data_IF_180917088686
#
_entry.id   IF_180917088686
#
_cell.length_a   1.000
_cell.length_b   1.000
_cell.length_c   1.000
_cell.angle_alpha   90.00
_cell.angle_beta   90.00
_cell.angle_gamma   90.00
#
_symmetry.space_group_name_H-M   'P 1'
#
loop_
_entity.id
_entity.type
_entity.pdbx_description
1 polymer ?
#
# COMPACT_ATOMS: atom_id res chain seq x y z
N UNK A 1 5.43 -0.21 16.97
CA UNK A 1 5.81 0.58 15.61
C UNK A 1 4.48 1.08 14.92
N UNK A 2 4.56 1.95 14.53
CA UNK A 2 3.60 2.82 14.53
C UNK A 2 2.64 2.21 12.91
N UNK A 3 1.04 1.76 13.16
CA UNK A 3 0.81 1.61 11.69
C UNK A 3 -0.27 1.96 11.69
N UNK A 4 -0.50 2.29 10.11
CA UNK A 4 -1.57 2.92 10.27
C UNK A 4 -3.21 2.73 9.90
N UNK A 5 -4.04 2.95 9.83
CA UNK A 5 -5.58 2.25 9.49
C UNK A 5 -6.51 3.77 9.33
N UNK A 6 -7.52 3.45 8.65
CA UNK A 6 -8.71 4.54 8.91
C UNK A 6 -9.06 4.87 10.27
N UNK A 7 -8.54 3.95 11.20
CA UNK A 7 -9.10 4.42 12.65
C UNK A 7 -8.08 5.97 13.15
N UNK A 8 -6.55 5.40 13.20
CA UNK A 8 -6.24 6.46 13.29
C UNK A 8 -5.18 7.44 12.37
N UNK A 9 -5.69 7.09 11.17
CA UNK A 9 -4.98 8.19 9.93
C UNK A 9 -4.85 9.65 10.87
N UNK A 10 -6.02 10.33 11.14
CA UNK A 10 -6.26 11.81 11.73
C UNK A 10 -5.14 11.99 12.25
N UNK A 11 -4.46 11.05 13.33
CA UNK A 11 -3.56 10.97 14.10
C UNK A 11 -1.90 11.49 13.95
N UNK A 12 -2.03 10.96 12.49
CA UNK A 12 -1.18 10.49 11.61
C UNK A 12 -0.11 11.61 10.33
N UNK A 13 0.93 11.86 11.02
CA UNK A 13 1.51 12.55 9.53
C UNK A 13 2.13 11.44 8.49
N UNK A 14 1.42 11.55 7.52
CA UNK A 14 1.37 11.06 5.84
C UNK A 14 2.12 11.50 4.99
N UNK A 15 3.12 10.71 4.32
CA UNK A 15 4.04 10.83 3.15
C UNK A 15 3.31 12.12 1.89
N UNK A 16 3.84 12.74 2.09
CA UNK A 16 3.01 14.04 0.48
C UNK A 16 2.31 12.93 -0.79
N UNK A 17 1.28 13.49 -0.74
CA UNK A 17 0.89 12.70 -1.69
C UNK A 17 -0.06 11.53 -1.53
N UNK A 18 0.09 10.74 -0.44
CA UNK A 18 -0.77 9.44 0.26
C UNK A 18 -1.90 10.14 0.38
N UNK A 19 -2.46 9.24 -0.20
CA UNK A 19 -4.50 8.90 0.46
C UNK A 19 -5.24 7.81 0.46
N UNK A 20 -5.70 7.91 1.29
CA UNK A 20 -6.28 6.91 1.96
C UNK A 20 -8.16 7.18 1.89
N UNK A 21 -8.55 6.57 0.73
CA UNK A 21 -9.91 6.39 0.32
C UNK A 21 -10.73 5.55 0.90
N UNK A 22 -11.84 5.96 1.98
CA UNK A 22 -12.80 5.50 2.80
C UNK A 22 -13.20 4.40 1.53
N UNK A 23 -13.91 3.14 1.23
CA UNK A 23 -15.10 2.28 0.77
C UNK A 23 -15.96 2.06 1.77
N UNK A 24 -17.20 2.18 1.17
CA UNK A 24 -18.50 1.77 1.97
C UNK A 24 -18.60 0.35 1.68
N UNK A 25 -18.83 -0.59 2.90
CA UNK A 25 -19.62 -1.63 2.87
C UNK A 25 -21.28 -2.07 3.29
N UNK A 26 -21.50 -2.34 2.14
CA UNK A 26 -22.69 -2.92 1.89
C UNK A 26 -23.05 -4.21 2.68
N UNK A 27 -23.40 -4.65 3.82
CA UNK A 27 -23.27 -5.88 4.34
C UNK A 27 -24.92 -6.28 4.70
N UNK A 28 -25.23 -7.37 4.06
CA UNK A 28 -26.51 -8.18 4.61
C UNK A 28 -26.40 -9.93 4.94
N UNK A 29 -26.91 -10.52 5.52
CA UNK A 29 -27.42 -12.12 5.62
C UNK A 29 -26.29 -12.84 4.61
N UNK A 30 -25.82 -12.60 3.14
CA UNK A 30 -25.78 -13.00 2.89
C UNK A 30 -23.93 -12.75 2.55
N UNK A 31 -23.38 -11.91 2.93
CA UNK A 31 -22.28 -11.24 2.95
C UNK A 31 -22.11 -9.63 3.08
N UNK A 32 -20.69 -9.37 1.88
CA UNK A 32 -20.42 -8.03 2.02
C UNK A 32 -20.24 -8.13 0.65
N UNK A 33 -20.79 -6.58 0.22
CA UNK A 33 -20.21 -5.69 -0.89
C UNK A 33 -20.06 -4.46 -1.01
N UNK A 34 -18.85 -4.66 -1.49
CA UNK A 34 -17.75 -3.16 -1.18
C UNK A 34 -17.74 -2.70 -3.21
N UNK A 35 -18.16 -1.60 -3.18
CA UNK A 35 -17.72 -0.94 -4.37
C UNK A 35 -16.23 -0.80 -5.09
N UNK A 36 -15.15 -1.26 -5.44
CA UNK A 36 -14.13 -0.67 -5.73
C UNK A 36 -13.34 0.35 -6.78
N UNK A 37 -14.22 0.22 -7.74
CA UNK A 37 -14.16 1.39 -9.36
C UNK A 37 -15.55 1.87 -9.12
N UNK A 38 -15.19 3.15 -9.55
CA UNK A 38 -16.53 4.22 -9.77
C UNK A 38 -16.27 5.74 -10.53
N UNK A 39 -16.40 5.93 -11.69
CA UNK A 39 -16.13 7.05 -12.62
C UNK A 39 -16.61 8.07 -12.14
N UNK A 40 -17.28 8.60 -10.67
CA UNK A 40 -18.02 10.13 -9.82
C UNK A 40 -16.76 9.68 -8.39
N UNK A 41 -15.96 8.91 -8.08
CA UNK A 41 -14.61 9.18 -7.03
C UNK A 41 -13.99 10.01 -8.13
N UNK A 42 -13.66 11.21 -7.95
CA UNK A 42 -13.26 12.33 -8.36
C UNK A 42 -11.56 12.82 -7.55
N UNK A 43 -11.70 12.15 -6.42
CA UNK A 43 -10.42 12.53 -5.43
C UNK A 43 -9.90 11.33 -5.76
N UNK A 44 -10.14 10.13 -6.32
CA UNK A 44 -9.16 8.67 -6.80
C UNK A 44 -9.18 8.56 -8.37
N UNK A 45 -10.35 9.10 -9.03
CA UNK A 45 -10.12 8.83 -10.24
C UNK A 45 -10.43 10.08 -11.17
N UNK A 46 -10.18 11.33 -10.97
CA UNK A 46 -10.05 12.13 -11.09
C UNK A 46 -9.20 12.45 -12.66
N UNK A 47 -9.25 13.42 -13.36
CA UNK A 47 -8.35 13.90 -14.85
C UNK A 47 -7.58 13.78 -15.07
N UNK A 48 -6.33 13.81 -13.92
CA UNK A 48 -5.04 13.51 -14.05
C UNK A 48 -4.99 11.64 -13.13
N UNK A 49 -5.82 11.00 -12.94
CA UNK A 49 -5.76 9.70 -12.45
C UNK A 49 -6.70 8.87 -12.79
N UNK A 50 -7.19 9.20 -14.01
CA UNK A 50 -7.57 8.05 -15.00
C UNK A 50 -7.80 6.72 -15.29
N UNK A 51 -8.63 5.98 -14.95
CA UNK A 51 -9.04 4.23 -15.28
C UNK A 51 -8.07 3.98 -16.52
N UNK A 52 -7.08 3.47 -16.21
CA UNK A 52 -6.16 2.61 -17.46
C UNK A 52 -5.80 1.18 -17.43
N UNK A 53 -5.82 0.44 -15.87
CA UNK A 53 -5.81 -0.79 -16.05
C UNK A 53 -6.21 -1.42 -14.46
N UNK A 54 -6.42 -2.58 -14.45
CA UNK A 54 -6.41 -3.82 -13.40
C UNK A 54 -5.92 -4.76 -13.71
N UNK A 55 -4.91 -5.28 -12.32
CA UNK A 55 -4.61 -6.56 -12.22
C UNK A 55 -5.17 -6.55 -10.90
N UNK A 56 -5.07 -8.11 -10.36
CA UNK A 56 -4.65 -8.52 -8.67
C UNK A 56 -3.83 -9.72 -8.78
N UNK A 57 -3.05 -9.61 -7.42
CA UNK A 57 -2.16 -10.42 -7.21
C UNK A 57 -2.65 -11.33 -5.96
N UNK A 58 -2.30 -12.57 -6.10
CA UNK A 58 -2.32 -13.82 -4.80
C UNK A 58 -1.53 -13.90 -4.45
N UNK A 59 -1.40 -13.43 -2.59
CA UNK A 59 0.13 -13.81 -2.05
C UNK A 59 -0.14 -14.68 -0.71
N UNK A 60 1.01 -15.55 -0.70
CA UNK A 60 0.53 -16.37 0.82
C UNK A 60 1.01 -15.56 1.81
N UNK A 61 0.26 -16.19 3.26
CA UNK A 61 0.72 -15.74 4.52
C UNK A 61 1.73 -15.99 5.03
N UNK A 62 1.89 -14.95 5.57
CA UNK A 62 3.41 -14.51 6.13
C UNK A 62 4.65 -13.80 5.00
N UNK A 63 4.24 -13.96 3.63
CA UNK A 63 5.04 -13.40 2.59
C UNK A 63 5.41 -11.96 1.95
N UNK A 64 6.23 -11.68 2.15
CA UNK A 64 6.22 -10.11 1.67
C UNK A 64 6.72 -10.48 0.04
N UNK A 65 5.78 -10.00 -0.59
CA UNK A 65 6.02 -9.95 -2.32
C UNK A 65 7.37 -8.71 -2.26
N UNK A 66 8.24 -9.91 -3.29
CA UNK A 66 9.50 -9.32 -3.83
C UNK A 66 10.39 -8.61 -2.01
N UNK A 67 10.41 -9.61 -0.97
CA UNK A 67 11.05 -9.52 0.16
C UNK A 67 11.89 -8.14 0.30
N UNK A 68 13.09 -8.77 -0.65
CA UNK A 68 14.39 -8.03 -0.83
C UNK A 68 14.47 -6.51 -1.79
N UNK A 69 13.23 -5.89 -2.16
CA UNK A 69 13.64 -5.47 -2.95
C UNK A 69 12.02 -4.24 -2.27
N UNK A 70 12.49 -2.81 -3.33
CA UNK A 70 10.64 -1.84 -2.92
C UNK A 70 10.80 -1.89 -4.70
N UNK A 71 9.31 -1.47 -4.91
CA UNK A 71 9.19 -0.84 -6.26
C UNK A 71 8.78 0.37 -6.28
N UNK A 72 9.08 1.05 -7.52
CA UNK A 72 9.26 2.29 -7.75
C UNK A 72 8.71 2.84 -9.14
N UNK A 73 8.15 3.66 -9.10
CA UNK A 73 7.47 4.22 -10.58
C UNK A 73 8.22 5.50 -10.11
N UNK A 74 9.14 6.50 -10.91
CA UNK A 74 9.58 7.73 -11.06
C UNK A 74 8.97 9.03 -11.35
N UNK A 75 8.29 8.37 -12.74
CA UNK A 75 7.92 9.85 -13.42
C UNK A 75 6.40 9.98 -13.83
N UNK A 76 5.34 8.93 -14.12
CA UNK A 76 3.99 9.12 -14.15
C UNK A 76 3.00 8.34 -13.38
N UNK A 77 3.07 6.96 -13.26
CA UNK A 77 2.55 6.13 -12.45
C UNK A 77 2.60 6.31 -11.01
N UNK A 78 1.10 6.72 -10.49
CA UNK A 78 0.78 6.09 -9.20
C UNK A 78 0.09 4.71 -8.63
N UNK A 79 0.01 3.97 -7.84
CA UNK A 79 -0.26 2.66 -7.58
C UNK A 79 -1.97 3.12 -6.68
N UNK A 80 -2.62 2.60 -6.76
CA UNK A 80 -4.18 2.88 -6.25
C UNK A 80 -4.37 1.35 -5.03
N UNK A 81 -3.93 0.92 -4.63
CA UNK A 81 -3.72 -0.50 -3.72
C UNK A 81 -5.08 -0.31 -2.58
N UNK A 82 -5.90 -2.07 -3.04
CA UNK A 82 -7.21 -2.26 -2.53
C UNK A 82 -6.93 -3.64 -1.89
N UNK A 83 -7.12 -3.85 -0.66
CA UNK A 83 -7.28 -5.81 -0.28
C UNK A 83 -8.76 -6.38 -0.25
N UNK A 84 -9.05 -7.25 -1.20
CA UNK A 84 -10.79 -7.51 -1.36
C UNK A 84 -10.09 -9.16 -0.92
N UNK A 85 -9.16 -9.33 -0.18
CA UNK A 85 -9.41 -10.96 0.33
C UNK A 85 -8.09 -10.94 1.31
N UNK A 86 -8.14 -11.17 2.76
CA UNK A 86 -7.09 -11.12 3.47
C UNK A 86 -6.44 -9.92 4.02
N UNK A 87 -5.22 -9.98 4.80
CA UNK A 87 -5.23 -8.86 5.33
C UNK A 87 -3.69 -8.60 5.01
N UNK A 88 -3.04 -7.30 4.30
CA UNK A 88 -1.52 -7.24 4.07
C UNK A 88 -1.27 -5.77 5.35
N UNK A 89 0.25 -5.34 5.44
CA UNK A 89 0.70 -4.26 5.82
C UNK A 89 1.50 -3.95 4.30
N UNK A 90 1.00 -2.93 4.06
CA UNK A 90 2.03 -2.03 3.26
C UNK A 90 2.94 -0.93 3.64
N UNK A 91 3.98 -1.19 3.29
CA UNK A 91 5.20 -0.09 3.30
C UNK A 91 5.18 0.99 2.28
N UNK A 92 5.29 2.18 3.01
CA UNK A 92 5.67 3.41 1.65
C UNK A 92 6.80 4.08 2.18
N UNK A 93 7.79 4.68 1.52
CA UNK A 93 8.81 5.21 1.83
C UNK A 93 9.26 6.58 0.80
N UNK A 94 9.19 7.68 1.41
CA UNK A 94 9.25 8.82 1.14
C UNK A 94 10.94 9.07 0.73
N UNK A 95 11.89 9.20 -0.57
CA UNK A 95 12.69 8.80 -0.93
C UNK A 95 13.17 10.47 -2.17
N UNK A 96 12.04 11.36 -2.62
CA UNK A 96 12.16 12.36 -3.29
C UNK A 96 12.45 13.37 -2.71
N UNK A 97 13.69 13.92 -3.47
CA UNK A 97 14.84 14.40 -2.90
C UNK A 97 13.66 15.69 -2.20
N UNK A 98 12.97 16.74 -3.15
CA UNK A 98 12.47 17.83 -3.25
C UNK A 98 10.73 17.64 -2.08
N UNK A 99 10.64 16.47 -1.46
CA UNK A 99 9.59 16.27 -1.07
C UNK A 99 9.47 17.08 0.09
N UNK A 100 8.62 17.30 0.76
CA UNK A 100 8.42 17.93 1.86
C UNK A 100 8.50 16.47 3.71
N UNK A 101 8.01 15.34 2.92
CA UNK A 101 7.88 14.35 3.74
C UNK A 101 9.20 13.31 3.46
N UNK A 102 10.54 13.66 2.75
CA UNK A 102 11.13 13.14 2.57
C UNK A 102 12.27 12.40 3.74
N UNK A 103 12.41 10.91 3.73
CA UNK A 103 13.06 10.58 4.61
C UNK A 103 12.09 9.83 6.02
N UNK A 104 10.88 10.15 4.95
CA UNK A 104 9.57 9.34 6.30
C UNK A 104 9.08 7.99 5.45
N UNK A 105 8.83 6.67 6.50
CA UNK A 105 8.17 5.60 6.24
C UNK A 105 7.30 5.67 6.97
N UNK A 106 5.50 5.42 6.24
CA UNK A 106 4.44 5.01 6.93
C UNK A 106 4.05 3.35 6.49
N UNK A 107 3.33 3.03 7.59
CA UNK A 107 3.30 1.48 7.63
C UNK A 107 1.72 2.22 7.63
N UNK A 108 1.14 0.93 6.15
CA UNK A 108 -0.38 0.95 6.15
C UNK A 108 -0.91 -0.12 6.61
N UNK A 109 -1.89 -0.41 7.63
CA UNK A 109 -2.94 -2.03 7.73
C UNK A 109 -3.72 -1.76 6.66
N UNK A 110 -3.85 -2.45 5.95
CA UNK A 110 -4.70 -2.96 4.63
C UNK A 110 -5.79 -4.00 4.81
N UNK A 111 -7.16 -4.28 5.18
CA UNK A 111 -7.91 -5.61 5.03
C UNK A 111 -9.43 -5.44 4.23
N UNK A 112 -9.65 -6.69 4.05
CA UNK A 112 -10.58 -6.22 3.16
C UNK A 112 -12.32 -6.52 4.23
N UNK A 113 -13.22 -6.10 3.86
CA UNK A 113 -14.24 -5.69 4.31
C UNK A 113 -14.32 -4.95 5.73
N UNK A 114 -13.19 -5.13 6.58
CA UNK A 114 -13.60 -4.66 8.44
C UNK A 114 -13.24 -3.02 8.36
N UNK A 115 -12.21 -2.44 7.15
CA UNK A 115 -12.41 -1.12 7.24
C UNK A 115 -11.16 -0.97 5.66
N UNK A 116 -12.47 -1.41 5.05
CA UNK A 116 -11.89 -1.06 3.38
C UNK A 116 -11.16 0.15 2.68
N UNK A 117 -10.20 0.35 2.47
CA UNK A 117 -10.08 1.89 1.61
C UNK A 117 -9.29 1.35 0.32
N UNK A 118 -8.87 2.52 -0.43
CA UNK A 118 -7.77 2.18 -1.47
C UNK A 118 -6.73 3.31 -1.17
N UNK A 119 -5.62 3.07 -1.05
CA UNK A 119 -4.06 3.36 -0.75
C UNK A 119 -3.87 3.83 -2.08
N UNK A 120 -3.87 5.26 -2.38
CA UNK A 120 -3.28 5.85 -3.59
C UNK A 120 -1.52 6.08 -2.67
N UNK A 121 -0.73 5.80 -3.46
CA UNK A 121 0.82 5.56 -3.59
C UNK A 121 0.89 6.22 -4.58
N UNK A 122 1.98 7.60 -4.42
CA UNK A 122 2.47 8.62 -5.01
C UNK A 122 3.68 7.90 -5.94
N UNK A 123 3.73 8.40 -7.25
CA UNK A 123 4.99 8.30 -7.76
C UNK A 123 6.50 8.70 -7.01
N UNK A 124 7.08 8.00 -7.52
CA UNK A 124 8.68 8.42 -7.12
C UNK A 124 8.58 7.69 -5.57
N UNK A 125 7.49 7.05 -4.99
CA UNK A 125 8.04 6.67 -3.55
C UNK A 125 8.10 5.01 -3.68
N UNK A 126 9.02 4.65 -2.74
CA UNK A 126 9.16 3.40 -2.82
C UNK A 126 8.19 2.63 -2.13
N UNK A 127 7.62 1.62 -2.03
CA UNK A 127 6.57 0.93 -1.62
C UNK A 127 6.51 -0.87 -2.24
N UNK A 128 6.34 -1.58 -0.73
CA UNK A 128 6.03 -3.07 -1.10
C UNK A 128 4.82 -3.07 0.19
N UNK A 129 4.60 -4.38 0.40
CA UNK A 129 3.78 -5.37 1.29
C UNK A 129 4.17 -6.85 1.54
N UNK A 130 3.58 -6.83 2.92
CA UNK A 130 3.70 -8.41 3.65
C UNK A 130 2.52 -8.70 3.70
N UNK A 131 2.03 -9.99 3.40
CA UNK A 131 0.67 -10.50 4.13
C UNK A 131 0.73 -10.60 5.82
N UNK A 132 -0.35 -10.36 6.18
CA UNK A 132 -0.35 -10.71 7.68
C UNK A 132 -1.75 -11.48 8.00
N UNK A 133 -2.49 -11.74 7.32
CA UNK A 133 -3.27 -12.68 7.22
C UNK A 133 -3.03 -14.31 7.43
N UNK A 134 -3.47 -14.95 8.23
CA UNK A 134 -3.45 -16.38 8.47
C UNK A 134 -3.79 -17.09 6.78
N UNK A 135 -4.73 -16.28 5.90
CA UNK A 135 -5.39 -16.57 4.59
C UNK A 135 -4.25 -15.76 3.76
N UNK A 136 -3.94 -16.90 2.61
CA UNK A 136 -3.42 -15.52 1.54
C UNK A 136 -4.57 -13.99 1.61
N UNK A 137 -3.93 -13.32 1.20
CA UNK A 137 -4.28 -11.91 0.55
C UNK A 137 -4.65 -11.86 -0.81
N UNK A 138 -5.50 -11.11 -1.24
CA UNK A 138 -5.72 -10.67 -2.75
C UNK A 138 -5.76 -9.11 -2.38
N UNK A 139 -4.43 -8.78 -3.33
CA UNK A 139 -4.15 -6.97 -3.41
C UNK A 139 -4.66 -6.80 -5.28
N UNK A 140 -5.92 -6.18 -5.18
CA UNK A 140 -6.14 -5.41 -6.46
C UNK A 140 -5.31 -3.78 -6.68
N UNK A 141 -4.83 -3.36 -7.69
CA UNK A 141 -3.84 -2.47 -8.02
C UNK A 141 -5.10 -2.00 -9.10
N UNK A 142 -5.14 -0.47 -9.01
CA UNK A 142 -5.28 -0.01 -10.16
C UNK A 142 -4.42 1.49 -10.75
N UNK A 143 -3.39 1.20 -11.11
CA UNK A 143 -2.43 1.74 -11.60
C UNK A 143 -2.91 3.02 -12.68
N UNK A 144 -2.16 4.64 -12.54
CA UNK A 144 -2.67 5.67 -13.32
C UNK A 144 -2.15 5.70 -14.56
N UNK A 145 -1.14 4.16 -15.05
CA UNK A 145 -0.72 4.19 -16.34
C UNK A 145 -0.28 2.67 -16.87
N UNK A 146 -0.26 2.17 -18.04
CA UNK A 146 0.13 0.87 -18.69
C UNK A 146 1.40 0.25 -18.33
N UNK A 147 1.34 -0.33 -18.08
CA UNK A 147 2.73 -1.39 -18.15
C UNK A 147 3.91 -0.91 -18.40
N UNK A 148 5.05 -0.36 -18.31
CA UNK A 148 6.33 0.21 -18.82
C UNK A 148 7.46 -0.47 -17.80
N UNK A 149 8.04 -1.13 -18.59
CA UNK A 149 9.48 -1.80 -18.06
C UNK A 149 10.40 -0.76 -17.54
N UNK A 150 10.77 0.54 -19.09
CA UNK A 150 11.30 1.17 -18.52
C UNK A 150 10.76 2.65 -16.93
N UNK A 151 9.41 2.63 -17.02
CA UNK A 151 9.05 2.86 -15.81
C UNK A 151 9.23 2.06 -14.06
N UNK A 152 9.79 1.30 -14.39
CA UNK A 152 9.64 0.24 -13.27
C UNK A 152 11.30 0.25 -12.55
N UNK A 153 10.98 0.89 -11.57
CA UNK A 153 12.17 0.73 -10.62
C UNK A 153 12.15 -0.16 -9.32
N UNK A 154 12.72 -0.65 -9.37
CA UNK A 154 13.51 -1.84 -8.14
C UNK A 154 14.56 -1.35 -7.38
N UNK A 155 14.67 -1.14 -5.76
CA UNK A 155 15.42 -0.62 -5.00
C UNK A 155 15.99 -1.51 -4.08
N UNK A 156 17.07 -2.31 -3.84
CA UNK A 156 17.26 -3.43 -2.55
C UNK A 156 16.74 -2.54 -1.62
N UNK A 157 16.03 -2.83 -0.50
CA UNK A 157 15.64 -2.58 1.05
C UNK A 157 16.22 -1.87 1.54
N UNK A 158 17.80 -2.62 1.54
CA UNK A 158 18.90 -1.76 2.32
C UNK A 158 19.23 -0.17 2.01
N UNK A 159 19.33 -0.06 0.67
CA UNK A 159 19.29 1.10 -0.21
C UNK A 159 18.29 2.10 -0.37
N UNK A 160 16.88 1.50 0.59
CA UNK A 160 15.93 2.61 0.53
C UNK A 160 15.96 3.55 1.81
N UNK A 161 17.04 3.21 2.98
CA UNK A 161 17.33 3.68 4.02
C UNK A 161 16.07 3.98 4.48
N UNK A 162 14.90 3.65 4.68
CA UNK A 162 14.10 3.20 5.32
C UNK A 162 14.16 3.24 6.57
N UNK A 163 13.57 3.74 7.54
CA UNK A 163 13.67 4.05 8.74
C UNK A 163 11.92 4.13 9.80
N UNK A 164 11.95 3.97 11.01
CA UNK A 164 10.79 3.93 11.72
C UNK A 164 11.14 5.23 12.50
N UNK A 165 10.39 5.74 13.15
CA UNK A 165 10.41 6.91 13.69
C UNK A 165 11.60 6.90 15.09
N UNK A 166 11.44 5.60 15.53
CA UNK A 166 12.88 5.42 16.44
C UNK A 166 14.15 5.59 15.77
N UNK A 167 14.18 5.69 14.96
CA UNK A 167 15.46 5.25 13.90
C UNK A 167 15.79 3.87 13.33
N UNK A 168 15.17 3.33 13.79
CA UNK A 168 15.17 1.75 13.89
C UNK A 168 15.35 1.55 12.25
N UNK A 169 16.06 0.72 11.59
CA UNK A 169 16.08 0.80 10.08
C UNK A 169 15.08 -0.33 9.49
N UNK A 170 14.09 -0.27 8.97
CA UNK A 170 13.20 -1.17 8.85
C UNK A 170 13.46 -2.25 8.32
N UNK A 171 12.72 -3.34 8.52
CA UNK A 171 12.86 -4.96 7.61
C UNK A 171 11.38 -5.41 7.99
N UNK A 172 10.97 -6.01 6.76
CA UNK A 172 9.49 -7.11 7.30
C UNK A 172 9.68 -7.97 8.41
N UNK A 173 10.79 -8.44 8.95
CA UNK A 173 11.01 -9.29 9.74
C UNK A 173 10.17 -8.12 11.44
N UNK A 174 10.14 -7.19 11.45
CA UNK A 174 9.70 -6.30 12.20
C UNK A 174 8.22 -6.69 12.08
N UNK A 175 7.49 -6.49 11.08
CA UNK A 175 6.35 -5.93 10.96
C UNK A 175 5.78 -8.00 11.04
N UNK A 176 6.26 -8.81 10.48
CA UNK A 176 6.19 -10.51 11.34
C UNK A 176 5.88 -10.30 12.85
N UNK A 177 7.65 -9.66 13.32
CA UNK A 177 6.92 -10.12 14.97
C UNK A 177 5.93 -9.08 15.54
N UNK A 178 5.46 -8.03 15.40
CA UNK A 178 4.30 -7.33 15.57
C UNK A 178 2.69 -8.00 15.34
N UNK A 179 3.01 -8.68 13.87
CA UNK A 179 1.94 -9.60 13.67
C UNK A 179 1.82 -10.66 14.16
N UNK A 180 2.77 -11.54 15.31
CA UNK A 180 3.23 -12.28 15.76
C UNK A 180 3.58 -14.19 14.60
N UNK A 181 4.00 -13.29 13.59
CA UNK A 181 3.82 -14.67 12.37
C UNK A 181 5.75 -14.93 12.57
N UNK A 182 5.74 -16.52 12.56
CA UNK A 182 7.14 -16.99 12.51
C UNK A 182 7.45 -16.77 11.60
N UNK A 183 9.18 -16.01 11.06
CA UNK A 183 10.10 -16.31 10.17
C UNK A 183 9.82 -17.65 9.10
N UNK A 184 9.60 -17.56 8.12
CA UNK A 184 9.80 -18.93 7.08
C UNK A 184 10.88 -19.39 7.29
#
# INVERSE_FOLDING_TARGET
MNIISLKNKDQQKLIDGILMYPLKVNQDESGALVETLRKDWKDIYGEDREFFMQYYSVTNSGIARDENVWHLHPTYQEDRFLVAGGAIVTAVADNREDSPTNGMLNLFYMKAVEDPYILLIPKGTLHGFLVVSKEQAILLNFPTGLYNPKEEGRVHYKEANAKLEDGTVFSWNLVRKEFGITSL
#
